data_IF_562849991188
#
_entry.id   IF_562849991188
#
_cell.length_a   1.000
_cell.length_b   1.000
_cell.length_c   1.000
_cell.angle_alpha   90.00
_cell.angle_beta   90.00
_cell.angle_gamma   90.00
#
_symmetry.space_group_name_H-M   'P 1'
#
loop_
_entity.id
_entity.type
_entity.pdbx_description
1 polymer ?
#
# COMPACT_ATOMS: atom_id res chain seq x y z
N UNK A 1 -12.44 -0.67 -15.63
CA UNK A 1 -11.81 -0.75 -16.45
C UNK A 1 -10.75 -0.67 -16.26
N UNK A 2 -10.66 0.50 -15.49
CA UNK A 2 -8.68 1.02 -15.36
C UNK A 2 -7.93 -0.01 -14.24
N UNK A 3 -8.72 -0.61 -13.10
CA UNK A 3 -8.13 -1.55 -12.18
C UNK A 3 -8.03 -2.74 -13.01
N UNK A 4 -8.19 -3.22 -13.58
CA UNK A 4 -8.00 -4.76 -14.65
C UNK A 4 -6.73 -4.52 -15.18
N UNK A 5 -6.42 -3.42 -16.01
CA UNK A 5 -5.48 -3.20 -17.07
C UNK A 5 -4.17 -2.97 -15.94
N UNK A 6 -4.45 -2.36 -14.88
CA UNK A 6 -3.34 -2.49 -13.69
C UNK A 6 -2.53 -3.37 -12.95
N UNK A 7 -3.55 -4.61 -13.34
CA UNK A 7 -2.99 -5.56 -12.42
C UNK A 7 -3.92 -5.47 -10.66
N UNK A 8 -5.04 -5.16 -11.25
CA UNK A 8 -6.09 -4.25 -9.75
C UNK A 8 -6.14 -5.65 -8.67
N UNK A 9 -6.45 -6.33 -9.46
CA UNK A 9 -7.13 -7.16 -8.25
C UNK A 9 -6.07 -8.24 -7.53
N UNK A 10 -5.05 -8.19 -8.50
CA UNK A 10 -3.40 -8.63 -7.65
C UNK A 10 -3.06 -7.52 -6.35
N UNK A 11 -2.75 -6.19 -7.07
CA UNK A 11 -2.62 -5.33 -6.20
C UNK A 11 -3.65 -5.06 -5.14
N UNK A 12 -5.15 -4.90 -5.30
CA UNK A 12 -5.77 -4.61 -4.03
C UNK A 12 -5.32 -5.80 -3.19
N UNK A 13 -5.36 -7.20 -3.94
CA UNK A 13 -5.12 -8.55 -2.67
C UNK A 13 -3.66 -8.34 -2.22
N UNK A 14 -2.33 -7.92 -2.43
CA UNK A 14 -2.03 -8.02 -2.02
C UNK A 14 -1.55 -6.55 -1.15
N UNK A 15 -2.22 -5.36 -0.86
CA UNK A 15 -2.22 -4.34 -0.02
C UNK A 15 -3.84 -4.37 1.02
N UNK A 16 -4.38 -5.32 0.68
CA UNK A 16 -5.37 -5.59 1.79
C UNK A 16 -4.69 -6.89 2.51
N UNK A 17 -4.35 -7.95 1.90
CA UNK A 17 -3.03 -8.73 2.99
C UNK A 17 -2.55 -8.25 3.46
N UNK A 18 -1.44 -7.36 3.54
CA UNK A 18 -0.66 -6.94 3.97
C UNK A 18 -0.89 -6.08 4.99
N UNK A 19 -2.76 -4.88 5.03
CA UNK A 19 -2.98 -4.82 6.21
C UNK A 19 -3.67 -5.51 7.19
N UNK A 20 -3.91 -6.64 6.48
CA UNK A 20 -4.95 -7.56 7.34
C UNK A 20 -3.69 -8.23 8.26
N UNK A 21 -2.65 -8.47 7.72
CA UNK A 21 -1.61 -8.69 8.44
C UNK A 21 -1.01 -7.55 9.37
N UNK A 22 -0.83 -6.90 9.40
CA UNK A 22 -0.28 -5.81 10.01
C UNK A 22 -1.37 -5.25 11.24
N UNK A 23 -2.55 -5.17 10.90
CA UNK A 23 -3.86 -4.96 11.91
C UNK A 23 -3.42 -6.43 13.02
N UNK A 24 -3.62 -7.50 12.66
CA UNK A 24 -3.48 -8.67 12.83
C UNK A 24 -2.67 -8.85 14.23
N UNK A 25 -1.50 -8.39 13.76
CA UNK A 25 -0.30 -8.83 14.57
C UNK A 25 -0.20 -7.75 15.69
N UNK A 26 -0.32 -6.47 15.49
CA UNK A 26 -0.67 -5.51 16.26
C UNK A 26 -1.81 -5.88 17.41
N UNK A 27 -2.80 -6.04 16.95
CA UNK A 27 -4.06 -6.48 17.88
C UNK A 27 -3.25 -7.64 18.86
N UNK A 28 -3.01 -8.64 18.23
CA UNK A 28 -1.73 -9.67 18.73
C UNK A 28 -0.73 -9.18 19.75
N UNK A 29 0.14 -8.48 19.59
CA UNK A 29 0.94 -7.83 20.21
C UNK A 29 0.20 -7.14 21.64
N UNK A 30 -0.79 -6.19 21.25
CA UNK A 30 -1.81 -5.81 22.17
C UNK A 30 -2.44 -6.58 23.33
N UNK A 31 -3.50 -7.94 22.85
CA UNK A 31 -3.51 -9.11 23.30
C UNK A 31 -2.55 -10.04 24.19
N UNK A 32 -1.12 -9.85 24.03
CA UNK A 32 -0.51 -10.59 24.54
C UNK A 32 0.03 -9.79 25.61
N UNK A 33 0.04 -7.95 25.85
CA UNK A 33 0.33 -6.98 26.93
C UNK A 33 -0.45 -7.26 27.95
N UNK A 34 -2.02 -7.17 27.13
CA UNK A 34 -3.39 -7.38 28.41
C UNK A 34 -2.83 -8.62 29.16
N UNK A 35 -2.82 -9.73 28.15
CA UNK A 35 -2.30 -11.11 29.02
C UNK A 35 -1.29 -11.10 30.53
N UNK A 36 0.09 -10.43 29.82
CA UNK A 36 1.21 -10.85 30.41
C UNK A 36 0.75 -9.16 31.88
N UNK A 37 -0.16 -8.59 31.35
CA UNK A 37 -0.64 -7.78 32.83
C UNK A 37 -1.24 -7.99 34.30
N UNK A 38 -2.33 -8.93 33.04
CA UNK A 38 -3.30 -9.61 34.19
C UNK A 38 -2.30 -10.84 35.22
N UNK A 39 -1.09 -11.40 34.71
CA UNK A 39 0.07 -12.03 35.18
C UNK A 39 1.23 -11.48 35.41
N UNK A 40 1.59 -10.49 35.84
CA UNK A 40 2.06 -9.65 36.35
C UNK A 40 3.16 -10.15 37.16
N UNK A 41 2.51 -11.09 38.43
CA UNK A 41 2.81 -11.50 38.93
C UNK A 41 3.78 -12.92 39.47
N UNK A 42 3.04 -13.71 38.65
CA UNK A 42 3.36 -14.74 38.15
C UNK A 42 4.81 -15.06 36.88
N UNK A 43 4.73 -14.17 36.12
CA UNK A 43 5.94 -14.54 35.23
C UNK A 43 6.75 -13.66 35.53
N UNK A 44 8.00 -14.30 34.54
CA UNK A 44 9.35 -13.32 34.54
C UNK A 44 9.45 -11.99 34.11
N UNK A 45 9.31 -10.87 34.59
CA UNK A 45 9.73 -9.44 33.63
C UNK A 45 10.26 -9.63 32.21
N UNK A 46 11.18 -10.68 32.46
CA UNK A 46 12.06 -10.35 31.16
C UNK A 46 11.33 -11.41 29.70
N UNK A 47 10.22 -12.69 30.49
CA UNK A 47 9.64 -13.29 29.90
C UNK A 47 8.58 -12.79 28.44
N UNK A 48 7.60 -11.46 29.97
CA UNK A 48 6.89 -10.58 29.45
C UNK A 48 7.67 -9.92 28.29
N UNK A 49 8.58 -9.13 28.40
CA UNK A 49 8.92 -8.17 27.65
C UNK A 49 9.19 -9.06 26.20
N UNK A 50 10.22 -9.99 26.40
CA UNK A 50 10.76 -10.95 25.40
C UNK A 50 9.43 -11.43 24.54
N UNK A 51 8.20 -11.67 25.07
CA UNK A 51 7.29 -12.29 24.15
C UNK A 51 6.83 -11.03 23.09
N UNK A 52 6.59 -9.73 24.07
CA UNK A 52 6.16 -8.21 23.47
C UNK A 52 7.48 -7.92 22.16
N UNK A 53 8.85 -8.34 22.22
CA UNK A 53 9.40 -7.65 20.92
C UNK A 53 9.33 -8.76 20.21
N UNK A 54 9.05 -9.87 20.60
CA UNK A 54 8.89 -11.12 19.32
C UNK A 54 8.00 -10.79 18.25
N UNK A 55 6.67 -10.48 18.89
CA UNK A 55 5.49 -10.11 18.37
C UNK A 55 5.61 -8.62 17.56
N UNK A 56 6.56 -7.93 18.19
CA UNK A 56 7.00 -6.59 17.22
C UNK A 56 7.64 -6.63 16.31
N UNK A 57 8.61 -7.48 16.62
CA UNK A 57 9.60 -8.04 15.46
C UNK A 57 8.58 -8.62 14.35
N UNK A 58 8.00 -9.65 14.63
CA UNK A 58 6.96 -9.96 13.68
C UNK A 58 6.29 -9.56 12.82
N UNK A 59 5.38 -8.65 13.46
CA UNK A 59 4.84 -7.18 12.84
C UNK A 59 5.58 -6.60 11.96
N UNK A 60 6.94 -6.30 12.22
CA UNK A 60 7.63 -4.98 11.65
C UNK A 60 7.91 -5.82 10.30
N UNK A 61 8.87 -7.23 10.55
CA UNK A 61 9.10 -7.52 9.49
C UNK A 61 7.85 -8.30 8.30
N UNK A 62 6.69 -8.77 8.49
CA UNK A 62 5.22 -8.73 7.73
C UNK A 62 5.07 -7.47 7.28
N UNK A 63 4.95 -6.22 7.64
CA UNK A 63 4.54 -5.36 7.12
C UNK A 63 5.68 -4.80 6.14
N UNK A 64 6.82 -5.09 6.52
CA UNK A 64 8.26 -4.66 5.41
C UNK A 64 7.73 -5.59 4.24
N UNK A 65 7.90 -6.72 4.35
CA UNK A 65 7.61 -7.71 3.21
C UNK A 65 6.37 -7.25 2.44
N UNK A 66 5.17 -6.92 2.96
CA UNK A 66 3.87 -6.78 2.39
C UNK A 66 4.34 -5.14 1.17
N UNK A 67 4.88 -3.96 2.17
CA UNK A 67 4.85 -3.16 1.51
C UNK A 67 6.47 -3.33 0.23
N UNK A 68 7.09 -4.10 0.70
CA UNK A 68 8.13 -4.34 -0.61
C UNK A 68 7.41 -5.29 -1.94
N UNK A 69 6.25 -6.11 -1.52
CA UNK A 69 5.80 -6.69 -2.59
C UNK A 69 4.91 -5.84 -3.16
N UNK A 70 4.05 -4.46 -2.64
CA UNK A 70 3.29 -3.25 -3.15
C UNK A 70 4.22 -3.04 -4.23
N UNK A 71 5.03 -2.83 -3.47
CA UNK A 71 6.22 -0.91 -4.34
C UNK A 71 6.19 -2.36 -5.66
N UNK A 72 6.97 -3.19 -5.50
CA UNK A 72 7.35 -3.70 -7.16
C UNK A 72 5.90 -4.45 -8.04
N UNK A 73 4.95 -4.34 -7.05
CA UNK A 73 3.65 -4.55 -8.14
C UNK A 73 3.47 -3.11 -8.43
N UNK A 74 3.29 -1.74 -7.58
CA UNK A 74 3.18 -0.61 -8.19
C UNK A 74 3.78 0.15 -9.54
N UNK A 75 5.65 -0.35 -9.55
CA UNK A 75 5.88 -0.25 -10.26
C UNK A 75 5.13 -1.11 -11.90
N UNK A 76 5.38 -2.51 -11.44
CA UNK A 76 4.54 -3.14 -12.83
C UNK A 76 3.32 -2.07 -13.36
N UNK A 77 2.49 -1.92 -12.73
CA UNK A 77 1.31 -1.66 -13.17
C UNK A 77 1.52 -0.01 -13.41
N UNK A 78 2.63 1.08 -13.16
CA UNK A 78 2.69 2.44 -13.70
C UNK A 78 3.68 2.00 -15.16
N UNK A 79 4.72 1.09 -15.06
CA UNK A 79 4.80 0.81 -16.68
C UNK A 79 3.92 0.51 -17.34
N UNK A 80 2.96 -0.55 -17.23
CA UNK A 80 2.17 -0.97 -17.92
C UNK A 80 1.53 0.57 -18.50
N UNK A 81 1.08 1.28 -17.90
CA UNK A 81 0.07 2.87 -17.89
C UNK A 81 1.21 3.30 -18.65
N UNK A 82 2.62 3.57 -18.91
CA UNK A 82 3.10 4.28 -18.96
C UNK A 82 3.16 3.70 -21.06
N UNK A 83 3.74 2.61 -21.09
CA UNK A 83 3.87 1.97 -22.42
C UNK A 83 2.35 2.39 -22.87
N UNK A 84 0.93 2.10 -22.27
CA UNK A 84 -0.21 2.04 -22.74
C UNK A 84 -0.23 3.61 -23.22
N UNK A 85 0.02 4.46 -22.63
CA UNK A 85 -0.46 5.95 -22.72
C UNK A 85 0.85 6.42 -23.48
N UNK A 86 1.67 5.91 -24.05
CA UNK A 86 2.92 6.09 -24.95
C UNK A 86 2.54 5.70 -26.17
N UNK A 87 1.88 4.30 -25.84
CA UNK A 87 1.81 3.76 -27.70
C UNK A 87 0.19 4.67 -28.33
N UNK A 88 -0.87 5.24 -27.25
CA UNK A 88 -2.25 5.97 -27.58
C UNK A 88 -1.76 7.35 -28.05
N UNK A 89 -0.68 7.40 -27.33
CA UNK A 89 -0.30 9.22 -27.96
C UNK A 89 0.51 8.94 -29.44
N UNK A 90 1.23 7.84 -29.51
CA UNK A 90 1.71 8.02 -30.86
C UNK A 90 0.86 7.53 -32.19
N UNK A 91 -0.50 7.67 -31.89
CA UNK A 91 -1.81 6.96 -32.82
C UNK A 91 -2.40 8.84 -32.92
N UNK A 92 -2.46 9.39 -32.08
CA UNK A 92 -3.33 10.15 -32.28
C UNK A 92 -2.88 11.81 -33.06
N UNK A 93 -3.61 12.79 -33.79
CA UNK A 93 -3.33 13.35 -35.36
C UNK A 93 -2.03 14.48 -34.58
N UNK A 94 -1.37 14.81 -35.40
CA UNK A 94 -1.09 16.00 -35.04
C UNK A 94 -1.07 17.32 -35.06
N UNK A 95 -2.24 17.53 -35.43
CA UNK A 95 -3.03 19.08 -34.67
C UNK A 95 -3.18 18.59 -33.28
N UNK A 96 -3.69 17.60 -32.34
CA UNK A 96 -3.49 17.86 -31.27
C UNK A 96 -2.71 17.63 -30.28
N UNK A 97 -1.41 17.47 -31.11
CA UNK A 97 0.60 18.31 -30.32
C UNK A 97 0.36 19.56 -30.83
N UNK A 98 -0.49 20.68 -31.39
CA UNK A 98 -0.25 22.09 -31.67
C UNK A 98 -1.24 22.49 -30.52
N UNK A 99 -2.21 21.85 -30.08
CA UNK A 99 -3.42 22.54 -29.50
C UNK A 99 -2.77 22.09 -27.86
N UNK A 100 -1.96 21.01 -27.32
CA UNK A 100 -1.47 20.76 -25.98
C UNK A 100 -0.36 19.97 -25.64
N UNK A 101 0.93 20.91 -25.67
CA UNK A 101 2.74 20.21 -25.34
C UNK A 101 2.31 19.37 -24.73
N UNK A 102 2.95 18.52 -25.73
CA UNK A 102 3.04 16.79 -24.50
C UNK A 102 3.26 16.78 -23.35
N UNK A 103 5.04 17.73 -22.52
CA UNK A 103 4.97 17.67 -21.09
C UNK A 103 3.59 18.44 -20.26
N UNK A 104 2.76 18.98 -20.97
CA UNK A 104 1.11 19.63 -20.13
C UNK A 104 0.47 18.04 -20.10
N UNK A 105 0.07 16.79 -20.67
CA UNK A 105 -0.54 15.86 -20.99
C UNK A 105 0.19 14.92 -19.85
N UNK A 106 1.57 14.61 -20.18
CA UNK A 106 2.56 14.18 -18.76
C UNK A 106 2.01 15.03 -17.23
N UNK A 107 2.67 15.92 -17.47
CA UNK A 107 2.42 16.90 -16.11
C UNK A 107 0.87 16.25 -15.23
N UNK A 108 -0.34 16.31 -15.75
CA UNK A 108 -1.70 16.60 -15.34
C UNK A 108 -1.76 15.19 -15.26
N UNK A 109 -1.25 13.74 -16.33
CA UNK A 109 -1.85 12.86 -16.00
C UNK A 109 -0.93 12.18 -14.65
N UNK A 110 0.41 12.33 -14.33
CA UNK A 110 1.28 12.43 -13.26
C UNK A 110 0.51 12.91 -11.97
N UNK A 111 0.11 14.73 -11.93
CA UNK A 111 -0.33 14.86 -11.24
C UNK A 111 -1.97 14.53 -10.64
N UNK A 112 -2.67 13.86 -11.47
CA UNK A 112 -4.15 13.29 -11.15
C UNK A 112 -4.50 12.21 -10.75
N UNK A 113 -2.76 10.84 -10.94
CA UNK A 113 -2.36 9.35 -10.86
C UNK A 113 -1.56 9.65 -9.04
N UNK A 114 -0.83 11.16 -8.94
CA UNK A 114 -0.80 11.31 -7.30
C UNK A 114 -1.94 11.53 -6.84
N UNK A 115 -2.86 11.93 -7.05
CA UNK A 115 -3.95 12.69 -6.03
C UNK A 115 -4.72 11.64 -6.06
N UNK A 116 -4.65 10.33 -7.03
CA UNK A 116 -5.78 9.33 -6.84
C UNK A 116 -5.02 8.75 -5.45
N UNK A 117 -3.54 8.62 -5.66
CA UNK A 117 -2.96 7.58 -5.09
C UNK A 117 -3.59 8.30 -3.24
N UNK A 118 -2.59 9.36 -3.22
CA UNK A 118 -2.90 10.24 -2.02
C UNK A 118 -4.16 9.98 -1.84
N UNK A 119 -5.27 10.29 -2.20
CA UNK A 119 -6.46 10.83 -1.61
C UNK A 119 -7.25 9.22 -1.55
N UNK A 120 -6.90 8.25 -2.36
CA UNK A 120 -7.80 6.89 -1.96
C UNK A 120 -7.15 6.62 -0.68
N UNK A 121 -5.49 6.63 -0.06
CA UNK A 121 -5.11 6.31 0.94
C UNK A 121 -5.65 6.93 1.95
N UNK A 122 -5.75 7.86 2.44
CA UNK A 122 -6.23 9.32 2.96
C UNK A 122 -7.55 8.70 2.99
N UNK A 123 -9.03 8.61 2.83
CA UNK A 123 -9.70 8.34 3.06
C UNK A 123 -9.91 7.26 3.22
N UNK A 124 -9.15 6.07 2.36
CA UNK A 124 -9.84 4.47 3.60
C UNK A 124 -9.12 4.53 4.50
N UNK A 125 -7.97 5.06 4.95
CA UNK A 125 -7.54 5.53 6.63
C UNK A 125 -8.13 5.69 7.49
N UNK A 126 -8.88 6.59 7.17
CA UNK A 126 -10.29 7.79 7.68
C UNK A 126 -11.34 7.07 8.14
N UNK A 127 -11.84 6.23 6.96
CA UNK A 127 -12.63 5.21 7.03
C UNK A 127 -12.31 4.43 7.83
N UNK A 128 -11.56 3.45 7.88
CA UNK A 128 -11.05 2.45 8.91
C UNK A 128 -10.82 2.82 10.25
N UNK A 129 -10.78 4.08 10.24
CA UNK A 129 -10.16 4.48 11.70
C UNK A 129 -11.77 5.06 12.64
N UNK A 130 -12.85 4.98 11.88
CA UNK A 130 -13.71 5.50 12.24
C UNK A 130 -15.15 4.55 12.83
#
# INVERSE_FOLDING_TARGET
KYINHAGGFCLAASVGCGILTGVALQTGADAWLSHWADNFNTLSKAAGLGGYAAFSIAAFVGVFISNGLFMVTALKAARAFHHALLEHMLLLPVSFYDATPLGRVINRFSKDIYTIDEQLQSTLFMYFQT
#
